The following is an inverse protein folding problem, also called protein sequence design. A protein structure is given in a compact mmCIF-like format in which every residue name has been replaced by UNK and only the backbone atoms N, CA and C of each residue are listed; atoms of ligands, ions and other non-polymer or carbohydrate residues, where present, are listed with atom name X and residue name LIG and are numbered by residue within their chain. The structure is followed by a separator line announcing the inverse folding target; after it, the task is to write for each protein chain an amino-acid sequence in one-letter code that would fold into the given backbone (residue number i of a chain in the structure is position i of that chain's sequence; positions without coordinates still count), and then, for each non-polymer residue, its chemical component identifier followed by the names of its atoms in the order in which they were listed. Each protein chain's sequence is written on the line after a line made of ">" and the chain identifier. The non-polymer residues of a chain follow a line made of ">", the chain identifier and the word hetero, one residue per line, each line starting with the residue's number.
data_IF_446996806209
#
_entry.id   IF_446996806209
#
_cell.length_a   1.000
_cell.length_b   1.000
_cell.length_c   1.000
_cell.angle_alpha   90.00
_cell.angle_beta   90.00
_cell.angle_gamma   90.00
#
_symmetry.space_group_name_H-M   'P 1'
#
loop_
_entity.id
_entity.type
_entity.pdbx_description
1 polymer ?
#
# COMPACT_ATOMS: atom_id res chain seq x y z
N UNK A 1 -8.91 6.33 -16.47
CA UNK A 1 -7.42 6.20 -16.61
C UNK A 1 -6.80 6.06 -17.92
N UNK A 2 -5.62 7.09 -18.20
CA UNK A 2 -5.10 6.99 -19.08
C UNK A 2 -4.29 5.66 -19.40
N UNK A 3 -4.64 4.92 -20.56
CA UNK A 3 -4.19 3.84 -21.57
C UNK A 3 -2.99 4.30 -21.86
N UNK A 4 -1.83 4.07 -21.61
CA UNK A 4 -0.99 4.52 -21.93
C UNK A 4 -0.76 3.83 -23.49
N UNK A 5 -0.17 4.40 -24.29
CA UNK A 5 0.03 3.16 -25.93
C UNK A 5 2.19 2.99 -25.30
N UNK A 6 2.29 2.12 -25.69
CA UNK A 6 3.33 1.12 -25.88
C UNK A 6 3.74 1.37 -26.93
N UNK A 7 5.07 1.59 -27.15
CA UNK A 7 6.37 2.25 -26.16
C UNK A 7 6.35 3.65 -25.07
N UNK A 8 6.45 3.24 -24.23
CA UNK A 8 6.41 4.70 -22.93
C UNK A 8 7.24 5.26 -22.41
N UNK A 9 7.88 6.22 -23.22
CA UNK A 9 9.19 6.84 -22.60
C UNK A 9 9.03 7.76 -21.50
N UNK A 10 10.31 7.89 -20.61
CA UNK A 10 10.38 8.86 -19.57
C UNK A 10 11.43 9.18 -19.14
N UNK A 11 12.01 10.05 -18.86
CA UNK A 11 12.96 10.30 -18.11
C UNK A 11 13.38 10.34 -16.69
N UNK A 12 14.59 9.65 -15.91
CA UNK A 12 14.87 9.64 -14.74
C UNK A 12 16.04 9.78 -14.27
N UNK A 13 16.31 9.59 -13.09
CA UNK A 13 17.70 9.67 -11.96
C UNK A 13 17.49 8.55 -11.48
N UNK A 14 18.79 8.04 -11.49
CA UNK A 14 19.06 6.99 -10.03
C UNK A 14 19.53 7.53 -9.19
N UNK A 15 18.94 6.89 -7.67
CA UNK A 15 18.74 8.04 -6.15
C UNK A 15 19.63 6.70 -5.17
N UNK A 16 20.62 7.21 -4.97
CA UNK A 16 21.86 6.37 -4.09
C UNK A 16 21.30 7.46 -3.06
N UNK A 17 21.94 6.62 -1.35
CA UNK A 17 21.81 7.77 -0.07
C UNK A 17 20.50 8.46 -0.01
N UNK A 18 19.56 8.34 -0.75
CA UNK A 18 18.28 8.67 -0.62
C UNK A 18 18.20 10.05 -1.41
N UNK A 19 19.06 10.67 -2.08
CA UNK A 19 19.58 11.62 -3.32
C UNK A 19 19.61 11.39 -4.84
N UNK A 20 18.88 11.96 -5.39
CA UNK A 20 19.18 11.88 -6.98
C UNK A 20 20.49 12.05 -7.59
N UNK A 21 21.29 11.51 -8.04
CA UNK A 21 22.95 11.36 -8.25
C UNK A 21 22.78 11.83 -10.13
N UNK A 22 23.72 12.51 -10.71
CA UNK A 22 24.00 13.00 -11.73
C UNK A 22 23.33 14.56 -12.19
N UNK A 23 24.23 14.94 -13.38
CA UNK A 23 23.77 16.13 -13.41
C UNK A 23 22.53 16.40 -14.39
N UNK A 24 22.79 15.05 -15.87
CA UNK A 24 21.59 15.16 -16.61
C UNK A 24 20.32 13.40 -16.27
N UNK A 25 19.53 14.02 -16.66
CA UNK A 25 18.38 12.97 -16.55
C UNK A 25 18.87 11.41 -17.65
N UNK A 26 18.49 10.55 -17.21
CA UNK A 26 18.23 9.16 -18.47
C UNK A 26 17.41 9.21 -19.10
N UNK A 27 17.48 8.58 -19.66
CA UNK A 27 15.85 7.70 -20.45
C UNK A 27 15.66 6.40 -20.54
N UNK A 28 14.56 6.14 -20.21
CA UNK A 28 13.98 5.45 -19.97
C UNK A 28 12.46 4.84 -20.89
N UNK A 29 12.57 3.74 -21.33
CA UNK A 29 11.80 2.97 -22.02
C UNK A 29 11.17 2.41 -21.91
N UNK A 30 9.67 1.87 -21.48
CA UNK A 30 8.89 0.69 -21.38
C UNK A 30 8.39 0.25 -22.71
N UNK A 31 8.64 -1.08 -22.46
CA UNK A 31 8.22 -2.03 -23.65
C UNK A 31 6.94 -3.21 -23.35
N UNK A 32 6.24 -3.83 -23.91
CA UNK A 32 5.64 -4.98 -23.93
C UNK A 32 6.15 -6.09 -22.56
N UNK A 33 7.67 -6.27 -23.05
CA UNK A 33 7.94 -7.63 -22.25
C UNK A 33 9.37 -6.78 -21.76
N UNK A 34 9.94 -5.85 -21.56
CA UNK A 34 11.10 -5.58 -21.09
C UNK A 34 10.95 -3.88 -20.84
N UNK A 35 11.62 -3.71 -19.92
CA UNK A 35 11.94 -2.42 -19.23
C UNK A 35 13.28 -1.54 -19.55
N UNK A 36 13.92 -0.76 -20.46
CA UNK A 36 14.83 -0.26 -20.55
C UNK A 36 15.29 0.66 -19.38
N UNK A 37 16.56 1.39 -18.59
CA UNK A 37 16.61 1.85 -17.97
C UNK A 37 18.16 2.38 -18.32
N UNK A 38 18.58 3.48 -19.37
CA UNK A 38 19.76 3.85 -20.21
C UNK A 38 20.21 2.90 -21.30
N UNK A 39 21.49 2.14 -20.57
CA UNK A 39 21.43 1.11 -21.52
C UNK A 39 21.55 -0.36 -21.05
N UNK A 40 20.75 -0.46 -19.63
CA UNK A 40 20.47 -1.83 -19.24
C UNK A 40 18.88 -2.04 -19.50
N UNK A 41 18.77 -3.23 -19.82
CA UNK A 41 17.44 -4.18 -20.37
C UNK A 41 17.33 -5.38 -19.16
N UNK A 42 16.03 -4.73 -18.22
CA UNK A 42 15.06 -5.77 -17.39
C UNK A 42 14.21 -6.50 -18.28
N UNK A 43 14.26 -7.82 -18.38
CA UNK A 43 12.46 -8.46 -18.63
C UNK A 43 11.84 -7.60 -17.94
N UNK A 44 10.60 -7.74 -17.98
CA UNK A 44 9.58 -7.41 -16.69
C UNK A 44 8.97 -8.85 -16.23
N UNK A 45 9.44 -10.01 -16.63
CA UNK A 45 9.32 -10.97 -15.86
C UNK A 45 9.79 -11.08 -14.56
N UNK A 46 11.36 -10.54 -14.42
CA UNK A 46 12.17 -11.03 -13.52
C UNK A 46 11.66 -9.25 -12.51
N UNK A 47 10.76 -8.57 -12.88
CA UNK A 47 10.04 -7.37 -11.82
C UNK A 47 9.39 -8.24 -11.02
N UNK A 48 9.89 -8.13 -9.58
CA UNK A 48 9.11 -8.79 -8.62
C UNK A 48 7.92 -8.03 -8.01
N UNK A 49 8.59 -6.56 -7.64
CA UNK A 49 7.57 -5.61 -7.21
C UNK A 49 7.78 -4.34 -7.65
N UNK A 50 6.66 -3.48 -7.59
CA UNK A 50 7.08 -2.36 -7.82
C UNK A 50 6.25 -1.31 -6.71
N UNK A 51 7.26 -0.22 -6.24
CA UNK A 51 6.37 0.66 -5.65
C UNK A 51 6.69 2.26 -5.62
N UNK A 52 5.71 3.42 -5.82
CA UNK A 52 6.09 4.62 -5.75
C UNK A 52 5.57 5.43 -4.58
N UNK A 53 6.81 6.29 -4.54
CA UNK A 53 6.14 7.46 -3.31
C UNK A 53 6.24 8.99 -3.71
N UNK A 54 5.92 9.45 -3.80
CA UNK A 54 5.75 11.01 -4.65
C UNK A 54 6.19 10.72 -6.29
N UNK A 55 7.51 11.16 -6.39
CA UNK A 55 8.29 11.02 -7.55
C UNK A 55 9.18 9.89 -8.07
N UNK A 56 9.44 9.57 -6.75
CA UNK A 56 10.02 8.60 -6.61
C UNK A 56 9.58 6.42 -7.02
N UNK A 57 10.37 5.87 -7.88
CA UNK A 57 9.87 4.63 -7.92
C UNK A 57 10.79 3.90 -7.83
N UNK A 58 10.35 2.58 -6.91
CA UNK A 58 11.47 1.89 -6.31
C UNK A 58 11.21 0.07 -7.54
N UNK A 59 11.78 -0.18 -8.30
CA UNK A 59 11.44 -1.17 -8.62
C UNK A 59 12.29 -2.75 -7.98
N UNK A 60 11.91 -3.97 -7.47
CA UNK A 60 12.50 -4.78 -7.22
C UNK A 60 12.47 -5.93 -7.80
N UNK A 61 14.08 -6.28 -8.34
CA UNK A 61 14.23 -7.13 -9.28
C UNK A 61 14.78 -8.81 -8.67
N UNK A 62 14.06 -9.85 -8.90
CA UNK A 62 14.60 -11.41 -8.70
C UNK A 62 15.69 -11.21 -9.00
N UNK A 63 16.60 -11.59 -7.58
CA UNK A 63 18.00 -12.03 -7.71
C UNK A 63 18.80 -10.62 -7.77
N UNK A 64 18.52 -9.66 -8.47
CA UNK A 64 19.48 -8.31 -8.26
C UNK A 64 18.55 -7.23 -6.74
N UNK A 65 19.44 -6.62 -6.38
CA UNK A 65 19.33 -5.10 -5.75
C UNK A 65 18.25 -4.63 -6.18
N UNK A 66 17.19 -3.62 -5.70
CA UNK A 66 16.56 -2.77 -6.18
C UNK A 66 16.74 -1.94 -6.93
N UNK A 67 15.81 -1.38 -7.69
CA UNK A 67 16.41 0.24 -8.26
C UNK A 67 15.58 1.17 -7.47
N UNK A 68 15.91 2.92 -7.28
CA UNK A 68 15.36 3.75 -6.64
C UNK A 68 15.50 4.80 -8.27
N UNK A 69 14.45 5.04 -8.64
CA UNK A 69 14.66 6.30 -9.85
C UNK A 69 13.28 7.25 -9.38
N UNK A 70 14.43 8.71 -9.69
CA UNK A 70 13.60 9.92 -9.66
C UNK A 70 12.90 9.95 -10.80
N UNK A 71 11.35 9.91 -10.93
CA UNK A 71 10.82 9.95 -12.33
C UNK A 71 10.47 11.46 -12.92
N UNK A 72 11.02 11.73 -14.08
CA UNK A 72 10.32 13.05 -14.50
C UNK A 72 9.89 13.06 -15.62
N UNK A 73 8.87 13.77 -16.81
CA UNK A 73 8.13 13.63 -17.38
C UNK A 73 6.93 13.13 -17.28
N UNK A 74 6.52 11.71 -16.94
CA UNK A 74 5.45 11.30 -16.64
C UNK A 74 5.60 10.96 -15.10
N UNK A 75 4.11 10.71 -14.91
CA UNK A 75 4.08 10.55 -12.95
C UNK A 75 4.38 9.09 -12.65
N UNK A 76 5.53 9.09 -11.65
CA UNK A 76 5.89 7.75 -10.84
C UNK A 76 4.67 6.71 -11.26
N UNK A 77 3.70 6.60 -10.35
CA UNK A 77 2.44 6.19 -10.02
C UNK A 77 1.86 5.99 -11.91
N UNK A 78 2.22 6.28 -12.74
CA UNK A 78 1.45 5.94 -14.10
C UNK A 78 1.98 5.03 -14.68
N UNK A 79 3.47 5.46 -14.19
CA UNK A 79 4.43 4.36 -14.78
C UNK A 79 4.56 3.12 -14.40
N UNK A 80 4.71 3.14 -12.54
CA UNK A 80 4.37 1.78 -11.88
C UNK A 80 3.64 1.23 -12.65
N UNK A 81 1.89 1.74 -12.64
CA UNK A 81 0.88 1.37 -12.98
C UNK A 81 1.32 0.33 -14.31
N UNK A 82 1.88 1.07 -15.13
CA UNK A 82 2.15 0.45 -16.58
C UNK A 82 3.27 -0.34 -16.19
N UNK A 83 4.10 -0.60 -15.87
CA UNK A 83 5.19 -1.63 -15.46
C UNK A 83 4.23 -2.86 -14.91
N UNK A 84 3.82 -2.71 -13.90
CA UNK A 84 2.99 -3.87 -12.90
C UNK A 84 1.98 -4.69 -14.07
N UNK A 85 1.07 -3.53 -14.78
CA UNK A 85 0.51 -4.25 -15.93
C UNK A 85 1.10 -4.85 -16.63
N UNK A 86 1.96 -4.45 -17.34
CA UNK A 86 2.92 -5.43 -18.54
C UNK A 86 3.57 -6.82 -17.84
N UNK A 87 4.29 -6.38 -16.71
CA UNK A 87 5.19 -7.65 -15.92
C UNK A 87 4.09 -8.54 -15.18
N UNK A 88 2.52 -8.22 -14.87
CA UNK A 88 1.74 -9.34 -14.93
C UNK A 88 1.35 -9.98 -15.82
N UNK A 89 1.53 -9.52 -17.09
CA UNK A 89 0.42 -10.03 -18.32
C UNK A 89 1.51 -11.46 -18.66
N UNK A 90 2.99 -10.85 -18.69
CA UNK A 90 4.14 -11.70 -18.87
C UNK A 90 4.03 -13.00 -17.83
N UNK A 91 4.23 -12.58 -16.37
CA UNK A 91 3.99 -13.58 -15.46
C UNK A 91 3.09 -14.55 -15.56
N UNK A 92 1.73 -14.09 -16.20
CA UNK A 92 0.61 -15.29 -16.09
C UNK A 92 0.62 -15.59 -17.23
N UNK A 93 0.84 -15.54 -18.33
CA UNK A 93 1.44 -16.26 -19.75
C UNK A 93 2.64 -17.50 -18.96
N UNK A 94 3.25 -17.27 -18.31
CA UNK A 94 4.23 -18.16 -17.76
C UNK A 94 3.48 -19.37 -17.20
N UNK A 95 2.56 -18.96 -16.00
CA UNK A 95 1.92 -19.62 -15.36
C UNK A 95 0.77 -20.48 -16.03
N UNK A 96 0.01 -19.71 -16.58
CA UNK A 96 -0.76 -20.90 -17.71
C UNK A 96 -0.22 -21.40 -18.75
N UNK A 97 0.98 -21.55 -19.19
CA UNK A 97 1.67 -22.37 -19.78
C UNK A 97 2.31 -23.45 -18.88
N UNK A 98 2.97 -23.29 -17.39
CA UNK A 98 2.98 -24.38 -16.88
C UNK A 98 1.88 -25.20 -16.21
N UNK A 99 0.52 -24.70 -16.15
CA UNK A 99 -0.48 -25.43 -16.01
C UNK A 99 -0.86 -26.10 -16.78
N UNK A 100 -1.06 -25.73 -18.53
CA UNK A 100 -1.00 -26.55 -19.66
C UNK A 100 -0.24 -27.59 -19.57
N UNK A 101 0.89 -27.52 -19.45
CA UNK A 101 1.84 -28.55 -19.74
C UNK A 101 1.70 -29.46 -18.43
N UNK A 102 1.17 -29.46 -17.28
CA UNK A 102 0.97 -30.22 -16.07
C UNK A 102 -0.32 -30.82 -16.31
N UNK A 103 -1.31 -30.83 -17.26
CA UNK A 103 -2.37 -31.00 -17.55
C UNK A 103 -3.37 -30.72 -16.30
N UNK A 104 -3.35 -29.93 -16.08
CA UNK A 104 -4.00 -28.86 -14.57
C UNK A 104 -4.73 -27.73 -15.25
N UNK A 105 -4.92 -27.15 -16.68
CA UNK A 105 -5.84 -26.19 -16.89
C UNK A 105 -6.83 -25.67 -16.26
N UNK A 106 -7.96 -26.52 -15.79
CA UNK A 106 -9.01 -26.31 -15.53
C UNK A 106 -8.60 -25.61 -13.86
N UNK A 107 -7.64 -25.95 -13.54
CA UNK A 107 -7.55 -25.13 -11.99
C UNK A 107 -6.71 -23.64 -12.25
N UNK A 108 -6.46 -23.41 -13.36
CA UNK A 108 -5.85 -21.65 -13.62
C UNK A 108 -7.38 -21.12 -13.56
N UNK A 109 -6.98 -19.78 -12.63
CA UNK A 109 -7.78 -18.79 -12.94
C UNK A 109 -7.21 -17.31 -12.20
N UNK A 110 -7.45 -16.57 -13.13
CA UNK A 110 -7.14 -15.63 -13.11
C UNK A 110 -7.95 -14.09 -13.23
N UNK A 111 -8.06 -12.96 -12.82
CA UNK A 111 -8.97 -11.55 -13.14
C UNK A 111 -8.19 -10.65 -13.60
N UNK A 112 -8.68 -9.41 -13.97
CA UNK A 112 -8.01 -8.67 -14.53
C UNK A 112 -8.76 -7.53 -13.39
N UNK A 113 -7.52 -6.64 -12.57
CA UNK A 113 -7.99 -5.56 -11.74
C UNK A 113 -8.77 -4.48 -12.33
N UNK A 114 -10.38 -4.44 -12.47
CA UNK A 114 -10.94 -3.25 -13.16
C UNK A 114 -10.37 -1.29 -12.52
N UNK A 115 -9.35 -1.29 -11.42
CA UNK A 115 -8.38 -0.87 -11.24
C UNK A 115 -7.07 -0.29 -11.80
N UNK A 116 -6.31 -0.93 -11.45
CA UNK A 116 -4.95 -0.65 -12.46
C UNK A 116 -5.16 -1.52 -13.80
N UNK A 117 -5.71 -2.69 -13.86
CA UNK A 117 -5.97 -3.28 -14.89
C UNK A 117 -4.58 -4.53 -15.21
N UNK A 118 -3.70 -4.88 -14.17
CA UNK A 118 -2.74 -5.84 -14.34
C UNK A 118 -3.78 -7.00 -13.80
N UNK A 119 -3.37 -8.33 -14.47
CA UNK A 119 -3.81 -9.63 -13.93
C UNK A 119 -3.76 -10.51 -13.16
N UNK A 120 -4.34 -10.74 -11.62
CA UNK A 120 -4.47 -11.20 -11.02
C UNK A 120 -4.01 -12.55 -10.80
N UNK A 121 -3.07 -13.87 -10.51
CA UNK A 121 -3.43 -15.04 -10.65
C UNK A 121 -4.65 -15.74 -8.92
N UNK A 122 -5.52 -16.28 -9.40
CA UNK A 122 -5.98 -16.89 -8.36
C UNK A 122 -6.17 -18.50 -8.04
N UNK A 123 -5.56 -19.25 -9.29
CA UNK A 123 -5.25 -20.58 -8.96
C UNK A 123 -4.65 -20.53 -7.90
N UNK A 124 -5.91 -22.36 -7.75
CA UNK A 124 -5.39 -22.69 -6.38
C UNK A 124 -5.97 -21.95 -4.92
N UNK A 125 -6.80 -20.89 -5.25
CA UNK A 125 -6.82 -20.50 -4.21
C UNK A 125 -8.61 -20.85 -4.50
N UNK A 126 -9.07 -20.61 -2.82
CA UNK A 126 -10.18 -21.26 -2.32
C UNK A 126 -11.12 -19.90 -3.08
N UNK A 127 -12.18 -20.49 -3.64
CA UNK A 127 -13.16 -19.05 -4.23
C UNK A 127 -13.89 -18.05 -3.43
N UNK A 128 -13.72 -17.28 -3.10
CA UNK A 128 -13.91 -16.13 -1.82
C UNK A 128 -14.89 -15.26 -2.26
N UNK A 129 -15.47 -14.14 -1.44
CA UNK A 129 -15.86 -12.83 -1.83
C UNK A 129 -15.00 -11.63 -2.74
N UNK A 130 -14.37 -11.93 -2.41
CA UNK A 130 -13.35 -10.34 -3.03
C UNK A 130 -12.37 -11.31 -3.28
N UNK A 131 -11.54 -10.72 -4.21
CA UNK A 131 -10.01 -11.09 -4.48
C UNK A 131 -8.88 -9.59 -4.25
N UNK A 132 -7.90 -9.78 -3.57
CA UNK A 132 -6.94 -8.47 -3.49
C UNK A 132 -6.13 -8.63 -4.54
N UNK A 133 -5.76 -7.38 -4.73
CA UNK A 133 -5.12 -6.71 -6.16
C UNK A 133 -3.80 -6.64 -5.39
N UNK A 134 -2.60 -7.10 -5.71
CA UNK A 134 -1.44 -6.80 -5.00
C UNK A 134 -0.37 -5.30 -5.49
N UNK A 135 -0.37 -5.29 -6.77
CA UNK A 135 -0.14 -4.19 -7.80
C UNK A 135 -0.44 -3.13 -7.42
N UNK A 136 -2.04 -2.66 -6.64
CA UNK A 136 -2.81 -1.23 -6.14
C UNK A 136 -3.19 -1.08 -5.34
N UNK A 137 -3.40 -2.45 -4.73
CA UNK A 137 -3.80 -2.52 -3.18
C UNK A 137 -5.52 -2.41 -3.37
N UNK A 138 -6.17 -2.38 -3.97
CA UNK A 138 -7.11 -2.47 -4.39
C UNK A 138 -8.18 -3.98 -4.07
N UNK A 139 -8.99 -3.83 -3.09
CA UNK A 139 -9.77 -4.80 -2.97
C UNK A 139 -11.15 -5.06 -4.09
N UNK A 140 -11.16 -6.12 -4.91
CA UNK A 140 -12.36 -6.32 -5.68
C UNK A 140 -12.68 -7.47 -5.47
N UNK A 141 -14.33 -7.70 -5.66
CA UNK A 141 -14.98 -8.68 -6.28
C UNK A 141 -14.17 -10.07 -6.45
N UNK A 142 -14.70 -11.34 -6.27
CA UNK A 142 -13.86 -12.18 -6.89
C UNK A 142 -13.39 -12.68 -8.93
N UNK A 143 -14.89 -11.82 -9.21
CA UNK A 143 -15.02 -11.87 -10.94
C UNK A 143 -14.22 -10.89 -10.81
N UNK A 144 -13.79 -10.05 -10.41
CA UNK A 144 -13.20 -8.85 -11.21
C UNK A 144 -14.08 -7.53 -11.59
N UNK A 145 -15.12 -7.52 -11.48
CA UNK A 145 -15.94 -6.41 -12.19
C UNK A 145 -16.11 -5.09 -11.27
N UNK A 146 -15.97 -5.39 -9.82
CA UNK A 146 -16.51 -4.48 -9.06
C UNK A 146 -15.58 -3.80 -8.40
N UNK A 147 -14.80 -2.70 -8.21
CA UNK A 147 -14.10 -2.11 -6.92
C UNK A 147 -14.74 -2.08 -5.46
N UNK A 148 -14.45 -2.48 -5.09
CA UNK A 148 -14.47 -2.93 -2.99
C UNK A 148 -14.31 -1.67 -2.48
N UNK A 149 -12.91 -1.69 -2.99
CA UNK A 149 -12.09 -0.62 -1.83
C UNK A 149 -11.13 -0.22 -2.91
N UNK A 150 -10.82 1.55 -3.21
CA UNK A 150 -9.68 2.04 -4.01
C UNK A 150 -8.15 1.89 -3.10
N UNK A 151 -7.39 0.93 -3.82
CA UNK A 151 -5.89 1.52 -2.99
C UNK A 151 -5.45 2.13 -2.62
N UNK A 152 -5.80 3.19 -3.64
CA UNK A 152 -4.92 4.75 -3.44
C UNK A 152 -5.60 5.45 -2.53
N UNK A 153 -6.72 4.80 -2.05
CA UNK A 153 -7.21 5.92 -0.91
C UNK A 153 -7.12 5.17 0.35
N UNK A 154 -7.36 3.67 0.25
CA UNK A 154 -7.67 3.34 1.55
C UNK A 154 -6.78 1.63 1.31
N UNK A 155 -5.22 1.54 2.33
CA UNK A 155 -4.67 0.86 2.05
C UNK A 155 -4.02 0.45 3.82
N UNK A 156 -2.90 -0.38 3.59
CA UNK A 156 -2.11 -0.39 5.04
C UNK A 156 -1.37 0.37 5.06
N UNK A 157 -1.18 0.91 5.89
CA UNK A 157 -0.47 2.39 6.58
C UNK A 157 0.91 1.94 6.53
N UNK A 158 1.77 2.43 6.15
CA UNK A 158 3.43 1.74 6.48
C UNK A 158 3.64 2.64 7.67
N UNK A 159 3.52 3.36 8.10
CA UNK A 159 4.26 3.45 9.55
C UNK A 159 3.01 3.17 11.08
N UNK A 160 2.30 2.21 10.79
CA UNK A 160 1.53 1.60 11.91
C UNK A 160 0.71 0.58 11.51
N UNK A 161 0.95 0.20 10.51
CA UNK A 161 0.73 -1.56 9.74
C UNK A 161 -1.29 -1.23 9.78
N UNK A 162 -1.98 -0.49 10.19
CA UNK A 162 -3.27 -0.46 10.29
C UNK A 162 -3.94 -0.41 8.82
N UNK A 163 -5.18 -0.87 8.40
CA UNK A 163 -5.72 -0.82 7.08
C UNK A 163 -6.83 0.95 6.97
N UNK A 164 -6.96 1.90 6.39
CA UNK A 164 -7.13 3.28 6.58
C UNK A 164 -7.02 3.65 5.45
N UNK A 165 -7.64 5.04 5.64
CA UNK A 165 -7.63 6.49 4.25
C UNK A 165 -6.07 7.12 4.31
N UNK A 166 -4.96 6.64 3.31
CA UNK A 166 -3.75 7.28 3.27
C UNK A 166 -3.95 8.30 2.68
N UNK A 167 -3.15 9.34 3.25
CA UNK A 167 -2.81 10.68 2.38
C UNK A 167 -1.65 11.51 2.60
N UNK A 168 -1.13 12.00 1.49
CA UNK A 168 0.26 12.99 1.78
C UNK A 168 -0.30 13.82 3.10
N UNK A 169 0.69 14.04 4.05
CA UNK A 169 0.26 15.08 4.95
C UNK A 169 2.06 15.67 4.68
N UNK A 170 2.32 16.95 5.26
CA UNK A 170 3.28 18.38 5.15
C UNK A 170 3.48 17.96 6.55
N UNK A 171 4.78 17.46 7.18
CA UNK A 171 5.07 18.01 8.76
C UNK A 171 6.37 19.03 8.69
N UNK A 172 5.44 20.04 9.08
CA UNK A 172 6.77 21.06 9.34
C UNK A 172 6.73 21.49 10.50
N UNK A 173 8.33 21.97 10.97
CA UNK A 173 8.68 22.53 11.97
C UNK A 173 8.99 24.05 12.09
N UNK A 174 9.09 24.71 12.50
CA UNK A 174 9.29 25.85 12.66
C UNK A 174 10.13 26.23 14.13
N UNK A 175 11.92 26.70 14.00
CA UNK A 175 12.42 26.74 14.81
C UNK A 175 12.82 28.31 15.02
N UNK A 176 12.85 29.14 15.89
CA UNK A 176 13.40 30.52 15.49
C UNK A 176 14.21 30.49 17.16
N UNK A 177 15.52 31.17 17.00
CA UNK A 177 15.83 31.12 17.96
C UNK A 177 16.14 32.54 18.15
N UNK A 178 16.41 34.06 18.75
CA UNK A 178 16.27 34.83 18.74
C UNK A 178 17.55 35.64 17.23
N UNK A 179 18.38 34.72 17.03
CA UNK A 179 19.33 35.03 15.65
C UNK A 179 19.51 34.67 14.83
N UNK A 180 18.38 32.91 14.87
CA UNK A 180 18.58 31.89 13.44
C UNK A 180 16.88 31.63 13.22
N UNK A 181 16.58 32.02 12.09
CA UNK A 181 15.09 31.10 11.89
C UNK A 181 15.77 29.95 10.45
N UNK A 182 14.58 28.91 10.84
CA UNK A 182 15.14 27.76 10.32
C UNK A 182 13.66 27.31 9.90
N UNK A 183 13.67 26.32 9.18
CA UNK A 183 12.08 25.44 8.73
C UNK A 183 12.71 24.03 8.06
N UNK A 184 12.11 23.23 8.57
CA UNK A 184 12.04 21.98 8.22
C UNK A 184 10.55 21.51 7.64
N UNK A 185 10.53 20.93 6.06
CA UNK A 185 9.40 20.39 5.57
C UNK A 185 9.51 19.00 5.47
N UNK A 186 8.99 17.82 5.80
CA UNK A 186 8.84 16.92 4.78
C UNK A 186 7.78 16.34 4.92
N UNK A 187 7.31 15.87 3.47
CA UNK A 187 6.24 14.82 3.14
C UNK A 187 5.92 13.55 3.72
N UNK A 188 4.73 13.35 3.93
CA UNK A 188 4.70 11.43 4.55
C UNK A 188 3.48 11.02 4.59
N UNK A 189 3.36 9.64 4.04
CA UNK A 189 1.75 9.19 3.32
C UNK A 189 1.09 8.50 4.78
N UNK A 190 0.05 9.14 5.53
CA UNK A 190 0.28 8.21 6.73
C UNK A 190 -1.69 7.98 6.63
N UNK A 191 -2.03 7.60 7.78
CA UNK A 191 -3.50 6.85 7.60
C UNK A 191 -4.16 8.45 8.66
N UNK A 192 -5.43 8.38 8.79
CA UNK A 192 -5.62 9.48 9.85
C UNK A 192 -5.44 9.95 11.35
N UNK A 193 -4.95 8.11 12.01
CA UNK A 193 -4.77 8.10 12.64
C UNK A 193 -3.55 8.33 13.42
N UNK A 194 -2.37 8.31 12.21
CA UNK A 194 -0.88 8.78 12.94
C UNK A 194 -0.96 9.79 12.27
N UNK A 195 -2.01 10.12 11.41
CA UNK A 195 -1.90 11.82 10.79
C UNK A 195 -2.32 13.03 12.39
N UNK A 196 -3.43 12.23 12.86
CA UNK A 196 -3.91 13.18 14.29
C UNK A 196 -3.21 12.85 15.62
N UNK A 197 -2.18 11.87 15.17
CA UNK A 197 -0.81 12.22 16.10
C UNK A 197 0.34 13.23 15.87
N UNK A 198 0.43 13.23 14.37
CA UNK A 198 1.51 13.82 13.95
C UNK A 198 0.82 15.52 13.97
N UNK A 199 -0.41 15.83 14.16
CA UNK A 199 -1.16 16.52 14.44
C UNK A 199 -0.10 17.63 15.65
N UNK A 200 -0.66 16.37 16.62
CA UNK A 200 -0.34 16.86 18.17
C UNK A 200 0.83 16.66 18.55
N UNK A 201 1.69 16.34 17.89
CA UNK A 201 3.52 16.30 18.16
C UNK A 201 3.43 18.35 17.09
N UNK A 202 2.71 18.24 16.16
CA UNK A 202 3.24 19.64 15.17
C UNK A 202 3.12 20.78 16.19
N UNK A 203 1.59 20.56 16.75
CA UNK A 203 1.27 21.40 17.28
C UNK A 203 1.86 21.59 18.62
N UNK A 204 2.37 20.86 19.40
CA UNK A 204 3.29 21.27 20.72
C UNK A 204 4.54 21.85 19.96
N UNK A 205 5.23 21.23 19.39
CA UNK A 205 6.62 21.46 18.60
C UNK A 205 6.55 23.28 18.36
N UNK A 206 5.17 23.43 17.64
CA UNK A 206 4.82 24.92 17.15
C UNK A 206 4.36 25.85 18.24
N UNK A 207 4.27 25.31 19.11
CA UNK A 207 3.14 25.99 20.16
C UNK A 207 3.76 27.15 20.55
N UNK A 208 4.83 27.48 20.85
CA UNK A 208 5.67 28.98 21.28
C UNK A 208 5.77 29.58 20.05
N UNK A 209 5.64 29.64 18.77
CA UNK A 209 5.54 29.83 17.25
C UNK A 209 4.16 30.02 16.73
N UNK A 210 3.33 31.23 17.10
CA UNK A 210 2.12 31.89 16.48
C UNK A 210 1.71 30.83 15.29
N UNK A 211 2.80 31.15 14.46
CA UNK A 211 3.19 31.07 13.04
C UNK A 211 3.21 29.49 12.20
N UNK A 212 3.46 28.60 13.17
CA UNK A 212 3.60 27.06 13.18
C UNK A 212 2.12 26.66 13.85
N UNK A 213 1.17 27.10 14.11
CA UNK A 213 -0.01 26.94 14.52
C UNK A 213 -0.66 26.41 12.59
N UNK A 214 -0.96 27.47 12.04
CA UNK A 214 -1.81 27.57 10.84
C UNK A 214 -1.35 25.93 10.12
N UNK A 215 -0.77 25.96 10.06
CA UNK A 215 -0.45 24.46 8.97
C UNK A 215 -0.33 23.11 9.76
N UNK A 216 -0.56 23.18 11.40
CA UNK A 216 -0.87 22.35 12.35
C UNK A 216 -2.26 22.05 11.62
N UNK A 217 -3.16 23.14 12.67
CA UNK A 217 -4.88 23.22 11.53
C UNK A 217 -5.16 22.62 10.48
N UNK A 218 -4.42 22.66 9.62
CA UNK A 218 -4.61 22.64 8.18
C UNK A 218 -4.60 21.19 8.13
N UNK A 219 -3.45 20.48 8.41
CA UNK A 219 -3.37 19.27 8.66
C UNK A 219 -4.31 18.57 9.37
N UNK A 220 -4.76 18.97 10.83
CA UNK A 220 -6.15 18.40 11.46
C UNK A 220 -7.45 17.91 10.67
N UNK A 221 -7.68 19.87 9.29
CA UNK A 221 -8.79 19.80 8.83
C UNK A 221 -8.83 18.45 7.53
N UNK A 222 -7.54 18.75 7.11
CA UNK A 222 -7.18 17.62 5.73
C UNK A 222 -7.62 16.14 6.40
N UNK A 223 -7.04 15.80 7.46
CA UNK A 223 -7.14 14.30 8.34
C UNK A 223 -8.37 14.43 8.33
N UNK A 224 -9.50 14.66 8.63
CA UNK A 224 -11.03 15.02 8.74
C UNK A 224 -11.98 14.52 7.71
N UNK A 225 -11.50 15.23 6.61
CA UNK A 225 -12.24 15.13 5.26
C UNK A 225 -11.92 14.16 4.06
N UNK A 226 -12.66 13.90 3.08
CA UNK A 226 -12.73 12.59 1.89
C UNK A 226 -12.61 11.58 2.46
N UNK A 227 -12.98 10.98 3.95
CA UNK A 227 -13.41 9.43 3.96
C UNK A 227 -14.85 9.12 3.60
N UNK A 228 -14.37 7.87 2.69
CA UNK A 228 -16.02 7.14 2.84
C UNK A 228 -17.15 7.14 3.45
N UNK A 229 -18.29 7.67 3.65
CA UNK A 229 -19.15 7.13 4.54
C UNK A 229 -19.27 6.04 5.05
N UNK A 230 -18.87 5.06 4.17
CA UNK A 230 -18.89 3.68 4.73
C UNK A 230 -17.82 3.53 5.74
N UNK A 231 -16.57 4.32 5.96
CA UNK A 231 -15.49 4.32 6.85
C UNK A 231 -15.20 5.45 7.95
N UNK A 232 -16.50 6.12 8.08
CA UNK A 232 -16.93 7.48 8.85
C UNK A 232 -15.91 7.38 10.13
N UNK A 233 -16.29 5.84 11.01
CA UNK A 233 -15.46 6.03 12.46
C UNK A 233 -14.20 5.38 12.55
N UNK A 234 -13.76 4.60 11.20
CA UNK A 234 -12.62 3.71 11.31
C UNK A 234 -11.52 4.59 11.79
N UNK A 235 -11.17 5.49 11.36
CA UNK A 235 -10.06 6.69 12.93
C UNK A 235 -10.00 6.30 14.12
N UNK A 236 -11.17 6.38 14.67
CA UNK A 236 -11.75 6.00 16.23
C UNK A 236 -11.72 4.45 16.22
N UNK A 237 -11.90 3.14 15.60
CA UNK A 237 -11.97 2.28 15.89
C UNK A 237 -10.44 1.73 15.49
N UNK A 238 -9.69 1.87 14.73
CA UNK A 238 -8.04 1.82 14.62
C UNK A 238 -7.54 2.58 15.61
N UNK A 239 -7.85 3.76 16.39
CA UNK A 239 -7.14 4.33 17.52
C UNK A 239 -7.36 3.58 18.85
N UNK A 240 -9.04 2.90 19.19
CA UNK A 240 -8.60 2.11 19.83
C UNK A 240 -8.09 0.48 19.54
N UNK A 241 -8.30 0.06 18.88
CA UNK A 241 -7.24 -0.98 18.57
C UNK A 241 -6.03 -1.08 18.81
N UNK A 242 -5.17 0.32 18.75
CA UNK A 242 -4.19 0.45 18.30
C UNK A 242 -3.51 0.66 19.89
N UNK A 243 -4.53 0.79 20.98
CA UNK A 243 -4.66 0.80 22.70
C UNK A 243 -4.89 -0.73 23.01
N UNK A 244 -5.09 -2.17 22.11
CA UNK A 244 -5.56 -3.17 22.67
C UNK A 244 -6.94 -3.22 23.63
N UNK A 245 -8.06 -1.85 22.98
CA UNK A 245 -9.21 -2.26 23.52
C UNK A 245 -9.90 -2.56 22.32
N UNK A 246 -9.48 -4.16 22.27
CA UNK A 246 -10.60 -4.86 21.10
C UNK A 246 -11.62 -4.75 21.11
N UNK A 247 -12.46 -5.00 22.26
CA UNK A 247 -13.78 -5.27 22.32
C UNK A 247 -14.48 -4.04 22.04
N UNK A 248 -14.01 -2.74 22.41
CA UNK A 248 -14.73 -1.26 22.00
C UNK A 248 -14.51 -1.26 20.34
N UNK A 249 -13.15 -1.40 20.06
CA UNK A 249 -12.93 -1.69 18.74
C UNK A 249 -13.69 -2.40 17.84
N UNK A 250 -14.19 -3.86 18.14
CA UNK A 250 -15.00 -4.22 17.76
C UNK A 250 -16.32 -4.23 17.41
N UNK A 251 -17.21 -3.36 18.50
CA UNK A 251 -18.30 -2.77 18.61
C UNK A 251 -18.50 -1.81 17.52
N UNK A 252 -17.31 -1.11 17.02
CA UNK A 252 -17.01 0.10 16.15
C UNK A 252 -17.38 -0.71 14.67
N UNK A 253 -16.55 -1.44 14.61
CA UNK A 253 -16.20 -2.26 13.31
C UNK A 253 -16.92 -2.88 12.75
N UNK A 254 -17.74 -4.18 13.29
CA UNK A 254 -19.07 -4.76 13.42
C UNK A 254 -20.09 -3.28 12.69
N UNK A 255 -20.13 -2.34 13.16
CA UNK A 255 -21.22 -1.00 12.50
C UNK A 255 -20.89 -0.95 10.82
N UNK A 256 -19.05 -0.82 10.65
CA UNK A 256 -18.74 -0.61 9.51
C UNK A 256 -19.46 -1.91 8.31
N UNK A 257 -19.18 -3.13 9.48
CA UNK A 257 -18.73 -4.57 8.26
C UNK A 257 -20.81 -4.69 8.15
N UNK A 258 -22.34 -3.89 8.63
CA UNK A 258 -23.23 -4.50 8.21
C UNK A 258 -23.28 -4.77 6.89
N UNK A 259 -22.82 -4.00 6.01
CA UNK A 259 -23.13 -4.44 4.96
C UNK A 259 -22.33 -5.56 3.75
N UNK A 260 -21.33 -6.04 4.92
CA UNK A 260 -20.45 -6.96 4.19
C UNK A 260 -19.55 -7.14 4.95
N UNK A 261 -18.62 -8.57 4.94
CA UNK A 261 -17.33 -8.48 5.87
C UNK A 261 -16.19 -8.04 4.88
N UNK A 262 -15.43 -7.46 5.46
CA UNK A 262 -14.55 -6.51 4.71
C UNK A 262 -13.11 -7.06 4.68
N UNK A 263 -11.94 -7.59 4.42
CA UNK A 263 -11.18 -8.62 4.65
C UNK A 263 -10.07 -7.14 5.73
N UNK A 264 -10.14 -6.01 4.93
CA UNK A 264 -9.04 -4.43 5.67
C UNK A 264 -9.41 -4.44 7.05
N UNK A 265 -10.83 -4.37 7.04
CA UNK A 265 -11.62 -4.39 8.57
C UNK A 265 -11.31 -5.19 9.39
N UNK A 266 -11.63 -6.59 8.81
CA UNK A 266 -11.54 -7.54 9.89
C UNK A 266 -9.70 -8.06 10.40
N UNK A 267 -8.78 -7.53 9.12
CA UNK A 267 -7.29 -7.41 9.53
C UNK A 267 -7.39 -6.29 10.83
N UNK A 268 -7.76 -5.20 10.25
CA UNK A 268 -7.87 -4.18 11.49
C UNK A 268 -8.13 -4.80 13.17
N UNK A 269 -9.47 -5.43 13.04
CA UNK A 269 -9.71 -6.45 14.43
C UNK A 269 -8.28 -7.33 15.13
N UNK A 270 -7.58 -8.97 14.22
CA UNK A 270 -6.80 -9.38 14.42
C UNK A 270 -6.20 -8.29 15.17
N UNK A 271 -5.34 -7.16 14.50
CA UNK A 271 -4.39 -6.30 14.84
C UNK A 271 -4.79 -5.73 16.62
N UNK A 272 -5.70 -5.26 16.40
CA UNK A 272 -6.22 -5.05 17.86
C UNK A 272 -6.85 -6.20 19.13
N UNK A 273 -6.67 -7.09 18.81
CA UNK A 273 -6.52 -8.24 19.65
C UNK A 273 -5.04 -8.57 19.83
N UNK A 274 -3.81 -8.27 19.08
CA UNK A 274 -2.92 -8.95 19.23
C UNK A 274 -2.02 -8.03 19.85
N UNK A 275 -2.70 -6.42 19.72
CA UNK A 275 -1.92 -5.58 20.49
C UNK A 275 -3.16 -5.37 22.37
N UNK A 276 -3.81 -6.31 22.19
CA UNK A 276 -4.65 -6.82 23.85
C UNK A 276 -4.13 -7.95 24.04
N UNK A 277 -3.14 -8.32 23.27
CA UNK A 277 -2.70 -9.97 24.57
C UNK A 277 -3.38 -11.44 24.09
N UNK A 278 -4.66 -11.09 22.68
CA UNK A 278 -5.97 -12.13 22.67
C UNK A 278 -5.61 -12.98 21.42
N UNK A 279 -4.32 -13.54 21.63
CA UNK A 279 -3.77 -14.42 20.61
C UNK A 279 -4.87 -15.54 19.66
N UNK A 280 -5.98 -15.93 20.82
CA UNK A 280 -7.16 -16.54 20.17
C UNK A 280 -7.95 -15.89 18.99
N UNK A 281 -8.30 -14.54 19.66
CA UNK A 281 -8.97 -13.61 18.69
C UNK A 281 -8.19 -13.04 17.44
N UNK A 282 -7.06 -12.94 17.58
CA UNK A 282 -6.43 -12.37 16.23
C UNK A 282 -6.45 -13.48 15.08
N UNK A 283 -5.93 -14.41 15.73
CA UNK A 283 -5.85 -15.69 14.82
C UNK A 283 -7.35 -16.20 14.19
N UNK A 284 -8.78 -16.28 14.75
CA UNK A 284 -10.08 -15.61 14.47
C UNK A 284 -10.29 -15.00 13.67
N UNK A 285 -9.52 -13.49 13.70
CA UNK A 285 -10.15 -12.48 12.48
C UNK A 285 -9.30 -12.69 11.06
N UNK A 286 -7.89 -13.03 11.61
CA UNK A 286 -7.35 -13.28 10.21
C UNK A 286 -7.84 -14.42 9.52
N UNK A 287 -8.03 -15.55 10.24
CA UNK A 287 -8.91 -16.44 9.50
C UNK A 287 -10.04 -16.25 8.54
N UNK A 288 -10.92 -15.46 9.52
CA UNK A 288 -12.50 -14.93 8.86
C UNK A 288 -11.77 -13.76 7.77
N UNK A 289 -10.50 -13.09 7.94
CA UNK A 289 -10.36 -12.25 6.48
C UNK A 289 -9.72 -13.19 5.41
N UNK A 290 -8.96 -13.94 5.43
CA UNK A 290 -8.63 -15.12 4.19
C UNK A 290 -9.76 -15.43 3.90
N UNK A 291 -11.07 -15.98 4.52
CA UNK A 291 -12.16 -16.65 4.48
C UNK A 291 -13.38 -15.48 3.42
N UNK A 292 -12.59 -14.52 3.51
CA UNK A 292 -13.38 -13.06 2.49
C UNK A 292 -12.67 -12.92 1.60
N UNK A 293 -11.38 -12.97 1.63
CA UNK A 293 -10.45 -12.57 0.45
C UNK A 293 -9.62 -13.77 0.35
N UNK A 294 -9.41 -14.94 0.14
CA UNK A 294 -7.78 -15.83 0.45
C UNK A 294 -6.57 -15.36 -0.31
N UNK A 295 -6.37 -13.96 -0.80
CA UNK A 295 -5.30 -13.73 -1.50
C UNK A 295 -4.96 -12.32 -0.89
N UNK A 296 -5.81 -11.82 0.79
CA UNK A 296 -5.42 -10.80 1.21
C UNK A 296 -3.87 -10.50 1.89
N UNK A 297 -2.90 -10.24 1.30
CA UNK A 297 -2.16 -10.37 1.22
C UNK A 297 -1.08 -9.81 2.83
N UNK A 298 -1.51 -8.59 3.13
CA UNK A 298 -1.57 -8.05 4.20
C UNK A 298 -1.53 -9.08 5.78
N UNK A 299 -2.34 -9.71 5.89
CA UNK A 299 -3.34 -11.28 6.44
C UNK A 299 -2.39 -12.26 6.28
N UNK A 300 -1.64 -12.43 5.15
CA UNK A 300 -0.82 -13.90 4.91
C UNK A 300 0.28 -13.41 5.71
N UNK A 301 1.39 -11.59 5.40
CA UNK A 301 2.59 -11.61 5.80
C UNK A 301 2.19 -11.52 7.43
N UNK A 302 1.16 -10.90 7.94
CA UNK A 302 1.20 -10.83 9.51
C UNK A 302 1.33 -12.16 9.98
N UNK A 303 0.34 -13.06 9.73
CA UNK A 303 0.32 -14.66 9.96
C UNK A 303 1.88 -14.95 10.29
N UNK A 304 2.70 -15.13 8.70
CA UNK A 304 4.20 -15.26 8.77
C UNK A 304 5.14 -14.74 9.86
N UNK A 305 4.83 -13.46 10.13
CA UNK A 305 5.24 -12.59 10.92
C UNK A 305 5.13 -13.01 12.32
N UNK A 306 3.99 -13.33 13.32
CA UNK A 306 3.90 -13.82 14.40
C UNK A 306 4.49 -15.06 14.60
N UNK A 307 4.27 -16.23 13.74
CA UNK A 307 5.10 -17.47 13.48
C UNK A 307 6.54 -17.28 13.70
N UNK A 308 6.88 -16.56 12.97
CA UNK A 308 7.97 -16.65 12.72
C UNK A 308 8.79 -15.67 14.31
N UNK A 309 8.24 -14.60 14.95
CA UNK A 309 8.75 -14.21 16.13
C UNK A 309 8.43 -15.24 17.56
N UNK A 310 7.51 -16.24 17.04
CA UNK A 310 6.72 -17.54 17.92
C UNK A 310 7.40 -18.48 17.99
N UNK A 311 8.45 -18.88 16.62
CA UNK A 311 9.68 -19.73 16.98
C UNK A 311 10.56 -19.13 17.69
N UNK A 312 11.13 -17.51 17.62
CA UNK A 312 12.66 -17.19 17.94
C UNK A 312 12.24 -17.29 19.82
N UNK A 313 10.91 -17.09 20.35
CA UNK A 313 10.75 -17.04 22.00
C UNK A 313 11.05 -17.97 22.55
N UNK A 314 10.74 -19.37 21.63
CA UNK A 314 11.09 -20.40 22.12
C UNK A 314 12.35 -21.37 22.72
N UNK A 315 13.51 -19.97 21.77
CA UNK A 315 15.19 -20.34 22.46
C UNK A 315 15.90 -19.39 23.67
#
# INVERSE_FOLDING_TARGET
>A
MTVHNLPLKFRFKYVEDGYAKGFFSKIGILEHNRLTLDNKQIPLVQISDTTTRDNRLVILIEGENAYVLEVYQVKALELERAIDREASVEQIKLIQADYEQQGKKHLFHSVICPHCHAIINLSELKRTNYAYCRFCESIIDWEGTRIINNGETYRICDECGVFGHIKGYTEFYFYFLLLIYGYSSTRRHLCSTCASRLFWKMLAYNFIFIIGIVPSIYLKIRSMLGNDRRYTQLTKANALARKGRYIEANSIFRIMMSHGHHPGLLYNQALGHLNGDNVKGMFEYLDRSLDCCANYEPTLRLIHNVNEVSKQSNF
#
